data_IF_688990476746
#
_entry.id   IF_688990476746
#
_cell.length_a   1.000
_cell.length_b   1.000
_cell.length_c   1.000
_cell.angle_alpha   90.00
_cell.angle_beta   90.00
_cell.angle_gamma   90.00
#
_symmetry.space_group_name_H-M   'P 1'
#
loop_
_entity.id
_entity.type
_entity.pdbx_description
1 polymer ?
#
# COMPACT_ATOMS: atom_id res chain seq x y z
N UNK A 1 -3.05 -9.26 8.91
CA UNK A 1 -3.69 -8.36 8.63
C UNK A 1 -5.12 -8.43 9.14
N UNK A 2 -6.04 -8.10 9.89
CA UNK A 2 -7.13 -8.41 10.17
C UNK A 2 -8.36 -8.27 8.96
N UNK A 3 -8.37 -7.50 7.82
CA UNK A 3 -9.05 -7.56 6.59
C UNK A 3 -8.99 -8.89 5.96
N UNK A 4 -7.70 -9.08 5.71
CA UNK A 4 -7.13 -10.07 5.03
C UNK A 4 -8.03 -11.44 6.05
N UNK A 5 -7.93 -11.47 7.18
CA UNK A 5 -8.63 -12.53 8.19
C UNK A 5 -9.79 -12.65 7.99
N UNK A 6 -10.79 -11.57 7.98
CA UNK A 6 -12.11 -11.64 7.86
C UNK A 6 -12.97 -11.72 6.74
N UNK A 7 -11.45 -11.61 5.20
CA UNK A 7 -12.13 -11.80 4.16
C UNK A 7 -12.09 -13.25 3.79
N UNK A 8 -10.60 -14.30 4.11
CA UNK A 8 -10.60 -15.53 4.69
C UNK A 8 -11.58 -16.27 5.32
N UNK A 9 -12.18 -15.78 6.11
CA UNK A 9 -13.04 -16.46 7.05
C UNK A 9 -14.41 -16.77 6.40
N UNK A 10 -14.84 -15.63 5.26
CA UNK A 10 -15.91 -15.71 4.32
C UNK A 10 -15.65 -16.41 2.98
N UNK A 11 -14.66 -17.18 3.29
CA UNK A 11 -14.43 -17.89 2.37
C UNK A 11 -13.61 -17.21 0.99
N UNK A 12 -13.35 -15.94 1.05
CA UNK A 12 -12.73 -15.51 -0.40
C UNK A 12 -11.02 -15.25 -0.58
N UNK A 13 -10.63 -15.48 -1.85
CA UNK A 13 -9.30 -15.49 -1.59
C UNK A 13 -8.61 -14.19 -1.99
N UNK A 14 -7.43 -13.83 -1.19
CA UNK A 14 -7.18 -12.29 -0.89
C UNK A 14 -5.75 -12.26 -1.10
N UNK A 15 -5.02 -11.70 -1.69
CA UNK A 15 -3.57 -11.17 -1.47
C UNK A 15 -3.06 -9.62 -1.25
N UNK A 16 -2.21 -9.89 -0.34
CA UNK A 16 -1.65 -8.83 0.02
C UNK A 16 -0.25 -7.89 -0.55
N UNK A 17 -0.32 -6.37 -1.16
CA UNK A 17 0.95 -5.92 -1.49
C UNK A 17 1.23 -5.29 -0.27
N UNK A 18 2.55 -5.08 -0.01
CA UNK A 18 2.71 -4.25 0.90
C UNK A 18 4.53 -3.93 0.54
N UNK A 19 5.09 -2.81 1.42
CA UNK A 19 6.53 -2.24 0.94
C UNK A 19 7.41 -3.60 0.98
N UNK A 20 7.31 -4.39 1.91
CA UNK A 20 8.28 -5.27 1.87
C UNK A 20 8.26 -6.06 0.91
N UNK A 21 7.19 -6.92 1.02
CA UNK A 21 6.78 -7.82 0.03
C UNK A 21 7.30 -7.51 -1.62
N UNK A 22 7.16 -6.16 -2.08
CA UNK A 22 7.29 -5.40 -3.43
C UNK A 22 8.64 -4.80 -3.35
N UNK A 23 8.40 -4.21 -2.68
CA UNK A 23 10.65 -3.58 -1.99
C UNK A 23 11.32 -4.44 -2.43
N UNK A 24 11.10 -5.67 -2.11
CA UNK A 24 12.39 -6.88 -2.15
C UNK A 24 12.17 -7.51 -3.19
N UNK A 25 11.63 -7.70 -4.45
CA UNK A 25 11.22 -8.07 -5.28
C UNK A 25 10.91 -7.08 -6.38
N UNK A 26 9.98 -7.02 -6.63
CA UNK A 26 9.32 -6.62 -7.85
C UNK A 26 9.87 -5.07 -8.40
N UNK A 27 9.96 -4.28 -7.02
CA UNK A 27 10.61 -2.99 -7.20
C UNK A 27 11.50 -2.74 -6.94
N UNK A 28 12.36 -3.77 -6.58
CA UNK A 28 13.87 -3.47 -5.85
C UNK A 28 14.60 -2.47 -6.31
N UNK A 29 14.79 -1.85 -7.47
CA UNK A 29 15.42 -1.09 -8.26
C UNK A 29 14.92 0.44 -8.03
N UNK A 30 13.93 0.53 -6.65
CA UNK A 30 13.25 2.03 -6.99
C UNK A 30 13.30 2.33 -5.12
N UNK A 31 14.14 3.51 -5.55
CA UNK A 31 14.35 4.16 -4.48
C UNK A 31 13.17 5.06 -3.70
N UNK A 32 13.69 6.55 -3.19
CA UNK A 32 12.63 6.82 -2.11
C UNK A 32 12.48 8.57 -2.84
N UNK A 33 12.75 8.69 -4.35
CA UNK A 33 13.07 10.27 -4.84
C UNK A 33 11.12 10.55 -5.60
N UNK A 34 11.07 11.15 -5.77
CA UNK A 34 9.38 11.49 -5.71
C UNK A 34 8.91 11.30 -6.94
N UNK A 35 10.05 10.43 -8.37
CA UNK A 35 9.94 9.83 -9.48
C UNK A 35 9.67 8.21 -9.48
N UNK A 36 10.53 7.85 -8.24
CA UNK A 36 10.77 6.70 -7.85
C UNK A 36 9.09 6.07 -6.99
N UNK A 37 9.08 6.88 -6.05
CA UNK A 37 7.54 6.79 -5.58
C UNK A 37 6.02 6.64 -6.44
N UNK A 38 6.15 7.61 -7.37
CA UNK A 38 5.08 7.71 -8.85
C UNK A 38 5.07 6.29 -9.21
N UNK A 39 6.96 5.70 -9.53
CA UNK A 39 6.98 4.44 -10.39
C UNK A 39 6.39 3.27 -9.73
N UNK A 40 6.62 3.42 -8.23
CA UNK A 40 6.35 2.78 -7.39
C UNK A 40 4.76 2.16 -7.15
N UNK A 41 3.99 3.16 -7.22
CA UNK A 41 2.38 3.00 -7.33
C UNK A 41 1.79 2.79 -8.23
N UNK A 42 2.47 2.66 -9.66
CA UNK A 42 2.09 2.51 -11.14
C UNK A 42 2.33 1.32 -11.36
N UNK A 43 3.46 0.45 -10.83
CA UNK A 43 3.64 -1.03 -10.74
C UNK A 43 2.74 -1.63 -10.22
N UNK A 44 2.40 -1.16 -8.66
CA UNK A 44 1.67 -1.67 -7.94
C UNK A 44 0.19 -1.56 -8.35
N UNK A 45 0.07 -0.67 -9.02
CA UNK A 45 -1.74 -0.57 -9.18
C UNK A 45 -1.73 -1.59 -11.06
N UNK A 46 -0.79 -1.79 -11.56
CA UNK A 46 -0.68 -2.92 -12.46
C UNK A 46 -0.92 -4.24 -11.80
N UNK A 47 0.05 -4.96 -10.88
CA UNK A 47 -0.23 -6.04 -10.65
C UNK A 47 -1.17 -5.90 -9.73
N UNK A 48 -1.57 -5.24 -9.27
CA UNK A 48 -3.18 -4.91 -8.40
C UNK A 48 -4.26 -5.72 -9.12
N UNK A 49 -4.67 -4.75 -10.33
CA UNK A 49 -5.14 -5.01 -11.75
C UNK A 49 -5.26 -6.28 -12.06
N UNK A 50 -4.06 -6.64 -12.19
CA UNK A 50 -4.02 -8.13 -13.30
C UNK A 50 -4.58 -9.43 -11.78
N UNK A 51 -4.33 -9.27 -10.67
CA UNK A 51 -4.86 -10.18 -9.82
C UNK A 51 -6.31 -10.03 -9.88
N UNK A 52 -6.51 -8.97 -9.93
CA UNK A 52 -8.00 -8.94 -9.64
C UNK A 52 -8.87 -9.21 -10.39
N UNK A 53 -7.93 -9.11 -11.56
CA UNK A 53 -8.78 -9.92 -13.23
C UNK A 53 -8.86 -11.66 -13.11
N UNK A 54 -7.60 -11.87 -12.01
CA UNK A 54 -7.50 -13.14 -12.17
C UNK A 54 -8.68 -14.01 -11.03
N UNK A 55 -9.56 -13.29 -10.27
CA UNK A 55 -10.46 -13.56 -9.29
C UNK A 55 -10.24 -12.79 -8.05
N UNK A 56 -8.76 -12.40 -7.29
CA UNK A 56 -8.32 -12.04 -5.85
C UNK A 56 -8.91 -11.08 -5.52
N UNK A 57 -9.08 -10.88 -4.46
CA UNK A 57 -9.30 -9.72 -3.72
C UNK A 57 -7.95 -9.21 -2.79
N UNK A 58 -7.25 -8.05 -3.86
CA UNK A 58 -5.94 -7.66 -3.69
C UNK A 58 -6.29 -6.38 -2.95
N UNK A 59 -5.06 -6.59 -1.31
CA UNK A 59 -5.15 -5.62 -0.51
C UNK A 59 -3.97 -4.74 -0.60
N UNK A 60 -3.67 -3.38 -1.09
CA UNK A 60 -2.61 -2.97 -1.45
C UNK A 60 -2.21 -1.58 0.07
N UNK A 61 -1.46 -1.87 0.97
CA UNK A 61 -0.87 -1.16 1.81
C UNK A 61 0.15 -0.23 1.50
N UNK A 62 -0.04 1.03 1.18
CA UNK A 62 1.60 1.69 0.72
C UNK A 62 1.08 3.01 1.61
N UNK A 63 1.81 3.78 1.45
CA UNK A 63 1.63 5.48 1.92
C UNK A 63 1.36 6.16 0.80
N UNK A 64 1.54 6.22 -0.04
CA UNK A 64 1.18 6.97 -1.59
C UNK A 64 0.73 8.56 -1.26
N UNK A 65 1.96 9.22 -1.30
CA UNK A 65 1.53 10.40 -0.42
C UNK A 65 1.27 11.45 -1.57
N UNK A 66 1.06 10.70 -2.92
CA UNK A 66 0.70 12.17 -3.74
C UNK A 66 -0.44 11.76 -4.34
N UNK A 67 -1.52 12.54 -4.68
CA UNK A 67 -2.78 12.63 -4.64
C UNK A 67 -3.15 12.43 -6.72
N UNK A 68 -1.99 12.48 -7.45
CA UNK A 68 -2.26 12.24 -8.75
C UNK A 68 -1.58 11.00 -8.89
N UNK A 69 -0.92 10.07 -8.01
CA UNK A 69 -0.89 8.62 -7.96
C UNK A 69 -1.73 7.86 -7.90
N UNK A 70 -2.54 8.27 -6.82
CA UNK A 70 -3.94 7.75 -6.27
C UNK A 70 -4.59 7.59 -7.20
N UNK A 71 -4.90 8.66 -7.64
CA UNK A 71 -6.13 9.06 -9.16
C UNK A 71 -5.65 8.41 -9.84
N UNK A 72 -4.52 8.08 -10.24
CA UNK A 72 -3.90 7.38 -11.56
C UNK A 72 -4.17 5.70 -11.29
N UNK A 73 -4.20 4.88 -10.26
CA UNK A 73 -4.18 3.94 -9.54
C UNK A 73 -5.66 3.54 -9.85
N UNK A 74 -6.58 4.73 -9.31
CA UNK A 74 -8.30 4.82 -9.44
C UNK A 74 -8.64 4.56 -10.96
N UNK A 75 -7.98 4.82 -11.74
CA UNK A 75 -8.69 4.77 -13.58
C UNK A 75 -7.83 3.83 -13.70
N UNK A 76 -6.52 3.15 -13.42
CA UNK A 76 -6.61 2.21 -13.77
C UNK A 76 -7.41 0.68 -13.31
N UNK A 77 -7.85 0.61 -12.80
CA UNK A 77 -8.32 -0.05 -12.05
C UNK A 77 -10.18 -0.01 -12.01
N UNK A 78 -10.83 1.08 -12.29
CA UNK A 78 -11.87 1.27 -12.71
C UNK A 78 -13.14 1.05 -11.15
N UNK A 79 -14.00 0.78 -11.61
CA UNK A 79 -14.92 0.81 -10.59
C UNK A 79 -14.77 -0.59 -9.95
N UNK A 80 -13.75 -1.31 -9.77
CA UNK A 80 -12.93 -2.38 -8.70
C UNK A 80 -11.92 -1.88 -7.57
N UNK A 81 -12.15 -0.23 -7.72
CA UNK A 81 -11.11 0.04 -6.93
C UNK A 81 -11.80 0.99 -5.83
N UNK A 82 -11.22 0.68 -4.68
CA UNK A 82 -11.45 1.04 -3.47
C UNK A 82 -10.61 1.96 -1.88
N UNK A 83 -10.55 2.89 -2.27
CA UNK A 83 -9.30 3.77 -1.46
C UNK A 83 -10.22 3.74 -0.05
N UNK A 84 -8.96 2.82 0.87
CA UNK A 84 -9.23 3.47 2.22
C UNK A 84 -8.71 4.65 2.90
N UNK A 85 -8.90 5.35 3.48
CA UNK A 85 -7.98 6.22 4.49
C UNK A 85 -8.21 5.99 5.27
N UNK A 86 -6.41 5.60 6.27
CA UNK A 86 -6.51 5.51 7.36
C UNK A 86 -6.32 6.42 8.28
N UNK A 87 -7.29 7.36 8.80
CA UNK A 87 -7.21 8.83 9.80
C UNK A 87 -6.69 8.36 11.09
N UNK A 88 -5.62 8.75 11.14
CA UNK A 88 -4.89 8.84 12.41
C UNK A 88 -3.75 9.71 12.71
N UNK A 89 -4.08 10.84 13.47
CA UNK A 89 -3.02 12.00 13.59
C UNK A 89 -1.21 11.57 14.10
N UNK A 90 -0.48 12.34 14.43
CA UNK A 90 0.36 12.33 14.22
C UNK A 90 1.01 11.76 16.09
N UNK A 91 -0.03 11.84 17.16
CA UNK A 91 0.61 11.36 18.00
C UNK A 91 -0.18 10.36 18.36
N UNK A 92 -1.48 9.93 17.78
CA UNK A 92 -1.71 8.24 17.74
C UNK A 92 -0.38 7.07 16.95
N UNK A 93 0.29 7.91 15.68
CA UNK A 93 1.18 7.34 14.66
C UNK A 93 2.09 6.92 15.70
N UNK A 94 2.37 8.45 16.72
CA UNK A 94 3.37 8.19 17.83
C UNK A 94 3.76 7.15 18.50
N UNK A 95 2.40 6.71 19.15
CA UNK A 95 1.66 5.59 20.09
C UNK A 95 1.92 4.34 19.57
N UNK A 96 1.59 4.30 18.50
CA UNK A 96 1.60 2.92 17.92
C UNK A 96 3.07 2.41 17.41
N UNK A 97 3.90 3.80 16.62
CA UNK A 97 5.05 3.49 16.39
C UNK A 97 5.84 2.12 16.25
N UNK A 98 5.40 0.71 15.19
CA UNK A 98 5.73 -0.52 15.19
C UNK A 98 7.61 -0.71 15.01
N UNK A 99 7.71 -0.01 14.23
CA UNK A 99 9.38 0.44 13.75
C UNK A 99 10.20 1.61 14.39
N UNK A 100 9.16 1.83 15.00
CA UNK A 100 10.31 3.12 15.92
C UNK A 100 10.78 4.03 14.77
N UNK A 101 10.10 4.29 14.23
CA UNK A 101 10.46 5.60 13.13
C UNK A 101 10.38 6.96 13.29
N UNK A 102 9.66 7.24 14.13
CA UNK A 102 9.03 8.28 14.91
C UNK A 102 9.81 8.64 15.68
N UNK A 103 10.36 7.85 16.79
CA UNK A 103 10.96 8.11 17.60
C UNK A 103 12.46 8.42 17.26
N UNK A 104 13.11 7.27 16.26
CA UNK A 104 14.18 7.94 15.27
C UNK A 104 13.98 9.49 15.02
N UNK A 105 13.00 10.03 14.35
CA UNK A 105 12.86 10.91 13.92
C UNK A 105 13.35 12.14 14.68
N UNK A 106 12.63 12.40 16.08
CA UNK A 106 12.60 12.82 17.03
C UNK A 106 13.61 12.72 17.72
N UNK A 107 14.88 11.88 17.74
CA UNK A 107 15.91 12.03 17.90
C UNK A 107 16.80 12.51 16.89
N UNK A 108 17.21 13.06 16.11
CA UNK A 108 17.39 13.55 15.12
C UNK A 108 17.90 12.56 14.39
N UNK A 109 17.66 11.34 13.77
CA UNK A 109 18.02 10.23 13.16
C UNK A 109 17.51 10.27 11.72
#
# INVERSE_FOLDING_TARGET
MRVEQALFRKGLQTYVLDGDNIRGGLNADLGFSPEDRTENIRRIAEVANLMADAGLITLASFISPYRTDRKRARTAAGDKFHEIYIKADVKTCEARDPKGLYKKARAGE
#
